data_IF_159721402230
#
_entry.id   IF_159721402230
#
_cell.length_a   1.000
_cell.length_b   1.000
_cell.length_c   1.000
_cell.angle_alpha   90.00
_cell.angle_beta   90.00
_cell.angle_gamma   90.00
#
_symmetry.space_group_name_H-M   'P 1'
#
loop_
_entity.id
_entity.type
_entity.pdbx_description
1 polymer ?
#
# COMPACT_ATOMS: atom_id res chain seq x y z
N UNK A 1 -5.86 -1.60 26.87
CA UNK A 1 -6.82 -1.02 25.58
C UNK A 1 -7.48 -2.67 25.18
N UNK A 2 -8.76 -2.69 25.29
CA UNK A 2 -9.60 -3.66 24.95
C UNK A 2 -10.16 -3.18 23.92
N UNK A 3 -10.24 -4.14 22.56
CA UNK A 3 -11.08 -4.13 21.59
C UNK A 3 -12.66 -5.17 22.17
N UNK A 4 -13.43 -4.41 21.15
CA UNK A 4 -15.04 -4.71 22.23
C UNK A 4 -16.11 -5.25 21.18
N UNK A 5 -15.30 -5.09 19.85
CA UNK A 5 -16.14 -5.12 18.77
C UNK A 5 -14.97 -5.44 17.60
N UNK A 6 -15.60 -6.33 16.35
CA UNK A 6 -14.85 -5.97 14.61
C UNK A 6 -16.15 -6.64 14.06
N UNK A 7 -15.87 -5.93 13.20
CA UNK A 7 -16.91 -5.94 11.94
C UNK A 7 -16.48 -5.30 10.56
N UNK A 8 -17.49 -6.22 9.34
CA UNK A 8 -17.11 -5.56 8.36
C UNK A 8 -18.15 -4.46 7.80
N UNK A 9 -17.76 -3.35 7.69
CA UNK A 9 -18.62 -2.19 7.47
C UNK A 9 -18.87 -2.34 6.11
N UNK A 10 -20.18 -3.04 5.12
CA UNK A 10 -20.35 -2.79 4.03
C UNK A 10 -21.05 -1.73 3.64
N UNK A 11 -20.71 -0.94 2.17
CA UNK A 11 -21.62 0.08 1.57
C UNK A 11 -22.92 -0.58 1.18
N UNK A 12 -24.45 -0.85 1.20
CA UNK A 12 -25.27 -1.06 0.41
C UNK A 12 -25.81 0.63 -0.09
N UNK A 13 -25.16 1.31 -1.17
CA UNK A 13 -25.76 1.39 -2.50
C UNK A 13 -26.86 1.13 -3.43
N UNK A 14 -27.86 1.50 -3.34
CA UNK A 14 -28.93 1.03 -4.10
C UNK A 14 -29.15 2.39 -4.93
N UNK A 15 -28.78 2.79 -6.75
CA UNK A 15 -28.01 1.11 -7.05
C UNK A 15 -26.46 1.35 -6.61
N UNK A 16 -26.00 -0.10 -6.70
CA UNK A 16 -24.43 -0.40 -6.65
C UNK A 16 -24.10 0.38 -7.73
N UNK A 17 -22.79 1.22 -6.91
CA UNK A 17 -21.56 1.91 -7.51
C UNK A 17 -21.36 1.36 -9.35
N UNK A 18 -21.16 2.13 -9.86
CA UNK A 18 -20.96 1.58 -11.50
C UNK A 18 -19.51 0.87 -11.76
N UNK A 19 -18.74 0.60 -10.51
CA UNK A 19 -17.19 -0.08 -10.68
C UNK A 19 -17.59 -1.24 -9.97
N UNK A 20 -19.04 -1.64 -9.18
CA UNK A 20 -19.26 -2.93 -8.44
C UNK A 20 -18.91 -4.18 -8.94
N UNK A 21 -17.87 -5.13 -8.49
CA UNK A 21 -17.45 -6.51 -9.03
C UNK A 21 -16.08 -5.96 -10.09
N UNK A 22 -16.07 -4.90 -10.62
CA UNK A 22 -14.80 -4.68 -11.42
C UNK A 22 -13.64 -4.49 -10.71
N UNK A 23 -12.71 -5.43 -11.58
CA UNK A 23 -11.32 -5.42 -11.22
C UNK A 23 -10.32 -4.07 -12.13
N UNK A 24 -10.17 -3.19 -10.90
CA UNK A 24 -10.02 -1.81 -11.72
C UNK A 24 -8.48 -1.95 -11.36
N UNK A 25 -8.20 -1.34 -12.85
CA UNK A 25 -6.24 -1.21 -13.02
C UNK A 25 -5.53 -0.60 -12.22
N UNK A 26 -4.52 -1.03 -11.57
CA UNK A 26 -3.29 0.30 -10.75
C UNK A 26 -3.33 0.83 -12.19
N UNK A 27 -3.12 2.39 -11.73
CA UNK A 27 -2.58 3.64 -12.82
C UNK A 27 -0.74 3.15 -12.77
N UNK A 28 0.18 4.10 -13.66
CA UNK A 28 1.15 4.25 -13.12
C UNK A 28 1.48 4.94 -12.20
N UNK A 29 0.69 6.07 -11.53
CA UNK A 29 1.10 6.39 -10.12
C UNK A 29 0.53 5.85 -9.05
N UNK A 30 -0.27 4.59 -8.62
CA UNK A 30 -0.43 3.83 -7.75
C UNK A 30 0.48 2.35 -8.05
N UNK A 31 1.14 2.53 -9.35
CA UNK A 31 2.31 1.28 -9.22
C UNK A 31 3.67 2.41 -8.89
N UNK A 32 3.38 3.18 -8.82
CA UNK A 32 4.84 4.32 -8.37
C UNK A 32 4.67 4.47 -6.75
N UNK A 33 3.45 4.20 -6.25
CA UNK A 33 3.20 4.19 -4.74
C UNK A 33 3.76 3.11 -4.45
N UNK A 34 4.14 3.63 -2.50
CA UNK A 34 4.63 1.88 -1.88
C UNK A 34 3.30 0.86 -1.83
N UNK A 35 3.50 0.00 -1.71
CA UNK A 35 2.87 -1.48 -1.27
C UNK A 35 2.75 -1.65 -0.19
N UNK A 36 2.40 -0.53 0.99
CA UNK A 36 1.94 -0.41 2.15
C UNK A 36 0.61 -0.33 2.66
N UNK A 37 0.38 -0.10 3.95
CA UNK A 37 -0.58 0.13 4.62
C UNK A 37 -0.57 1.72 5.29
N UNK A 38 -0.73 3.08 5.50
CA UNK A 38 -0.46 4.20 6.33
C UNK A 38 -1.09 4.55 7.23
N UNK A 39 -0.56 4.61 8.49
CA UNK A 39 -1.73 4.62 9.61
C UNK A 39 -1.70 6.31 9.65
N UNK A 40 -3.16 6.71 10.35
CA UNK A 40 -3.42 7.84 10.60
C UNK A 40 -4.24 7.80 11.52
N UNK A 41 -3.64 9.01 12.78
CA UNK A 41 -4.21 9.05 14.32
C UNK A 41 -4.70 10.39 14.38
N UNK A 42 -6.03 10.46 14.70
CA UNK A 42 -6.74 12.21 14.99
C UNK A 42 -7.13 11.16 17.05
N UNK A 43 -6.78 12.36 17.45
CA UNK A 43 -7.53 12.12 18.89
C UNK A 43 -8.33 13.65 18.84
N UNK A 44 -9.61 13.31 20.30
CA UNK A 44 -10.95 14.10 20.22
C UNK A 44 -11.21 14.02 21.41
N UNK A 45 -11.08 15.34 22.59
CA UNK A 45 -11.36 15.39 23.24
C UNK A 45 -12.86 15.27 23.51
N UNK A 46 -13.30 15.08 25.13
CA UNK A 46 -14.82 14.83 25.36
C UNK A 46 -15.48 16.38 25.33
N UNK A 47 -16.39 16.73 24.57
CA UNK A 47 -17.54 15.25 24.25
C UNK A 47 -16.99 14.87 22.97
N UNK A 48 -16.73 13.81 22.66
CA UNK A 48 -16.91 13.42 21.33
C UNK A 48 -18.43 12.74 21.06
N UNK A 49 -18.60 12.97 19.48
CA UNK A 49 -19.64 12.16 18.74
C UNK A 49 -19.53 10.38 19.34
N UNK A 50 -20.69 9.89 18.99
CA UNK A 50 -20.89 8.35 19.51
C UNK A 50 -20.06 7.31 18.10
N UNK A 51 -19.55 6.13 18.88
CA UNK A 51 -19.19 5.82 18.05
C UNK A 51 -20.06 5.08 16.88
N UNK A 52 -21.23 5.42 16.76
CA UNK A 52 -22.10 4.68 16.02
C UNK A 52 -23.07 5.99 15.32
N UNK A 53 -22.47 7.37 15.32
CA UNK A 53 -22.46 8.17 14.60
C UNK A 53 -21.18 8.40 13.60
N UNK A 54 -20.04 7.79 14.21
CA UNK A 54 -19.11 8.31 13.43
C UNK A 54 -18.86 6.92 12.36
N UNK A 55 -19.35 5.66 12.65
CA UNK A 55 -19.42 4.79 11.95
C UNK A 55 -20.67 5.07 10.74
N UNK A 56 -21.78 5.60 10.59
CA UNK A 56 -22.19 6.06 9.52
C UNK A 56 -22.04 6.92 8.91
N UNK A 57 -21.23 8.18 9.64
CA UNK A 57 -20.59 8.95 8.62
C UNK A 57 -19.93 8.06 7.99
N UNK A 58 -18.93 7.07 8.19
CA UNK A 58 -18.09 6.42 7.61
C UNK A 58 -18.74 5.47 6.34
N UNK A 59 -19.77 4.79 6.73
CA UNK A 59 -20.45 4.04 5.14
C UNK A 59 -20.52 5.48 4.43
N UNK A 60 -21.32 6.58 5.03
CA UNK A 60 -21.83 7.34 3.68
C UNK A 60 -20.52 7.72 3.16
N UNK A 61 -19.29 7.90 3.65
CA UNK A 61 -18.26 8.25 3.14
C UNK A 61 -17.64 7.61 1.94
N UNK A 62 -17.44 6.14 2.47
CA UNK A 62 -16.90 4.91 1.40
C UNK A 62 -17.96 4.50 0.54
N UNK A 63 -19.11 5.13 0.62
CA UNK A 63 -19.82 4.99 -0.32
C UNK A 63 -19.45 5.71 -2.09
N UNK A 64 -18.78 6.52 -1.42
CA UNK A 64 -18.30 7.52 -2.72
C UNK A 64 -16.99 7.75 -2.89
N UNK A 65 -16.41 6.30 -2.31
CA UNK A 65 -15.16 5.62 -2.92
C UNK A 65 -14.84 4.00 -2.38
N UNK A 66 -15.78 3.68 -3.60
CA UNK A 66 -16.15 2.10 -3.33
C UNK A 66 -14.69 1.33 -3.49
N UNK A 67 -13.47 1.99 -3.72
CA UNK A 67 -12.17 1.49 -3.99
C UNK A 67 -11.90 0.85 -2.42
N UNK A 68 -12.31 1.68 -1.50
CA UNK A 68 -11.76 1.80 -0.09
C UNK A 68 -12.28 0.66 0.47
N UNK A 69 -13.46 0.17 0.17
CA UNK A 69 -14.52 -1.33 0.02
C UNK A 69 -14.06 -2.28 -0.81
N UNK A 70 -12.97 -2.04 -1.17
CA UNK A 70 -12.57 -3.64 -2.09
C UNK A 70 -10.92 -4.30 -0.99
N UNK A 71 -10.79 -5.14 -2.25
CA UNK A 71 -9.49 -5.95 -1.58
C UNK A 71 -8.51 -5.60 -3.09
N UNK A 72 -6.73 -5.64 -2.74
CA UNK A 72 -6.03 -5.95 -3.64
C UNK A 72 -6.05 -7.72 -3.77
N UNK A 73 -6.00 -7.42 -5.55
CA UNK A 73 -6.15 -8.64 -6.12
C UNK A 73 -4.85 -9.08 -7.19
N UNK A 74 -5.19 -10.44 -7.80
CA UNK A 74 -4.15 -10.25 -9.22
C UNK A 74 -5.40 -10.79 -10.02
N UNK A 75 -5.13 -9.99 -11.35
CA UNK A 75 -5.85 -10.54 -12.50
C UNK A 75 -5.18 -11.55 -13.69
N UNK A 76 -5.20 -11.96 -14.47
CA UNK A 76 -4.49 -12.58 -15.48
C UNK A 76 -4.51 -11.95 -16.99
N UNK A 77 -4.00 -11.31 -17.48
CA UNK A 77 -4.27 -10.77 -18.83
C UNK A 77 -3.70 -11.63 -19.67
N UNK A 78 -4.28 -11.90 -21.08
CA UNK A 78 -3.61 -12.52 -21.99
C UNK A 78 -3.33 -10.99 -22.61
N UNK A 79 -2.01 -11.46 -23.73
CA UNK A 79 -1.69 -9.70 -24.27
C UNK A 79 -1.82 -10.01 -25.76
N UNK A 80 -1.69 -9.06 -26.50
CA UNK A 80 -2.49 -9.34 -28.27
C UNK A 80 -1.16 -10.83 -28.93
N UNK A 81 -0.56 -11.22 -27.70
CA UNK A 81 0.61 -12.32 -28.45
C UNK A 81 0.16 -13.54 -27.82
N UNK A 82 -0.51 -13.39 -27.11
CA UNK A 82 -1.33 -14.55 -26.20
C UNK A 82 -0.69 -15.16 -25.11
N UNK A 83 0.38 -14.25 -24.52
CA UNK A 83 1.49 -14.39 -23.21
C UNK A 83 0.20 -13.69 -22.22
N UNK A 84 0.27 -14.73 -21.48
CA UNK A 84 -0.14 -14.91 -20.01
C UNK A 84 0.69 -13.65 -18.94
N UNK A 85 0.25 -12.45 -18.46
CA UNK A 85 0.73 -11.46 -18.05
C UNK A 85 -0.16 -11.71 -16.64
N UNK A 86 0.39 -12.00 -15.51
CA UNK A 86 -0.27 -11.45 -13.89
C UNK A 86 -0.10 -9.99 -13.28
N UNK A 87 -0.75 -8.96 -13.15
CA UNK A 87 -1.20 -7.52 -13.01
C UNK A 87 -1.83 -7.50 -11.65
N UNK A 88 -1.27 -6.76 -10.99
CA UNK A 88 -2.03 -5.99 -9.50
C UNK A 88 -3.54 -5.45 -9.69
N UNK A 89 -4.13 -5.76 -9.46
CA UNK A 89 -5.82 -4.51 -9.66
C UNK A 89 -5.97 -4.76 -8.29
N UNK A 90 -7.04 -3.56 -8.09
CA UNK A 90 -8.06 -3.41 -6.84
C UNK A 90 -9.15 -3.61 -7.44
N UNK A 91 -10.16 -5.15 -6.82
CA UNK A 91 -10.93 -5.57 -6.75
C UNK A 91 -12.51 -4.91 -5.79
N UNK A 92 -13.14 -4.17 -6.45
CA UNK A 92 -14.33 -3.74 -5.80
C UNK A 92 -15.54 -4.71 -5.65
N UNK A 93 -14.95 -5.26 -4.65
CA UNK A 93 -15.72 -6.73 -4.37
C UNK A 93 -16.97 -6.49 -3.45
N UNK A 94 -16.97 -5.20 -2.70
CA UNK A 94 -18.10 -4.70 -1.84
C UNK A 94 -18.23 -5.51 0.21
N UNK A 95 -16.80 -6.11 -0.41
CA UNK A 95 -16.42 -6.84 0.78
C UNK A 95 -16.33 -6.25 2.26
N UNK A 96 -16.23 -4.59 2.31
CA UNK A 96 -15.94 -3.60 3.18
C UNK A 96 -14.84 -2.87 3.79
N UNK A 97 -15.35 -2.05 5.07
CA UNK A 97 -13.59 -1.59 5.50
C UNK A 97 -13.95 -2.20 7.10
N UNK A 98 -13.38 -2.54 7.54
CA UNK A 98 -12.75 -2.93 8.68
C UNK A 98 -12.88 -2.02 10.24
N UNK A 99 -13.68 -2.06 10.83
CA UNK A 99 -13.87 -1.41 11.98
C UNK A 99 -14.02 -1.88 12.91
N UNK A 100 -12.60 -1.71 14.10
CA UNK A 100 -12.62 -2.12 15.46
C UNK A 100 -13.07 -0.98 16.18
N UNK A 101 -14.03 -1.57 17.38
CA UNK A 101 -14.23 -1.14 18.47
C UNK A 101 -13.54 -1.23 19.19
N UNK A 102 -13.32 -0.04 20.72
CA UNK A 102 -12.17 -0.61 21.66
C UNK A 102 -12.24 0.65 22.57
N UNK A 103 -11.98 -0.11 23.80
CA UNK A 103 -12.22 1.00 24.92
C UNK A 103 -10.68 1.02 25.57
N UNK A 104 -10.68 2.37 26.52
CA UNK A 104 -9.40 2.45 27.36
C UNK A 104 -9.61 2.91 28.85
N UNK A 105 -9.59 2.43 29.40
CA UNK A 105 -9.83 2.15 31.51
C UNK A 105 -9.12 3.73 31.71
N UNK A 106 -8.54 4.86 30.85
CA UNK A 106 -7.68 5.73 31.95
C UNK A 106 -7.97 7.08 30.37
N UNK A 107 -7.87 8.10 31.02
CA UNK A 107 -8.31 9.23 30.94
C UNK A 107 -6.85 9.68 29.61
N UNK A 108 -7.79 10.29 28.18
CA UNK A 108 -7.45 10.61 27.35
C UNK A 108 -5.72 11.52 27.45
N UNK A 109 -6.12 12.73 27.81
CA UNK A 109 -5.49 13.68 28.49
C UNK A 109 -3.69 13.19 28.75
N UNK A 110 -4.13 12.13 29.74
CA UNK A 110 -3.06 10.94 30.58
C UNK A 110 -2.25 10.26 29.79
N UNK A 111 -2.79 9.76 28.77
CA UNK A 111 -2.55 8.48 27.73
C UNK A 111 -1.78 9.57 26.89
N UNK A 112 -1.94 10.44 26.37
CA UNK A 112 -1.17 11.37 25.28
C UNK A 112 -0.08 11.93 26.28
N UNK A 113 -0.17 12.43 27.27
CA UNK A 113 0.93 13.68 27.70
C UNK A 113 2.03 12.45 28.19
N UNK A 114 1.66 11.14 28.69
CA UNK A 114 2.66 10.16 28.81
C UNK A 114 3.44 9.66 27.24
N UNK A 115 3.11 10.10 26.56
CA UNK A 115 3.41 9.16 24.72
C UNK A 115 3.39 7.93 25.24
N UNK A 116 2.45 7.35 25.85
CA UNK A 116 2.46 5.72 25.96
C UNK A 116 1.59 4.99 24.81
N UNK A 117 0.98 5.86 24.10
CA UNK A 117 -0.03 5.17 23.36
C UNK A 117 0.41 4.17 22.00
N UNK A 118 0.38 2.85 22.29
CA UNK A 118 0.21 2.05 21.22
C UNK A 118 -0.81 1.60 20.99
N UNK A 119 -0.96 0.74 19.67
CA UNK A 119 -2.07 0.70 19.27
C UNK A 119 -3.56 1.00 18.97
N UNK A 120 -3.37 2.32 18.60
CA UNK A 120 -4.41 3.18 18.41
C UNK A 120 -5.17 3.37 16.94
N UNK A 121 -4.43 2.06 16.57
CA UNK A 121 -5.12 2.34 15.07
C UNK A 121 -5.10 0.29 14.55
N UNK A 122 -5.88 0.04 13.56
CA UNK A 122 -5.33 -1.30 13.33
C UNK A 122 -4.24 -2.24 13.19
N UNK A 123 -3.67 -3.06 13.67
CA UNK A 123 -2.71 -3.84 13.19
C UNK A 123 -2.64 -3.74 12.25
N UNK A 124 -0.99 -3.82 11.59
CA UNK A 124 -0.58 -3.75 10.17
C UNK A 124 -1.07 -4.93 9.55
N UNK A 125 -1.72 -5.34 8.48
CA UNK A 125 -1.34 -6.89 7.69
C UNK A 125 -0.54 -7.45 7.43
N UNK A 126 -0.42 -8.61 7.69
CA UNK A 126 1.35 -8.76 7.23
C UNK A 126 1.34 -9.12 5.70
N UNK A 127 -0.06 -9.44 5.03
CA UNK A 127 0.15 -9.21 4.06
C UNK A 127 -1.06 -8.14 2.74
N UNK A 128 -1.05 -7.25 2.25
CA UNK A 128 -1.83 -6.64 1.47
C UNK A 128 -2.68 -7.43 0.27
N UNK A 129 -2.93 -8.54 -0.07
CA UNK A 129 -3.59 -9.34 -0.53
C UNK A 129 -4.79 -9.95 0.29
N UNK A 130 -5.93 -9.51 -0.05
CA UNK A 130 -7.03 -10.33 0.55
C UNK A 130 -7.48 -9.59 2.35
N UNK A 131 -6.33 -8.49 2.43
CA UNK A 131 -6.94 -7.34 3.61
C UNK A 131 -7.87 -6.29 2.90
N UNK A 132 -8.46 -5.93 4.25
CA UNK A 132 -9.47 -4.45 3.55
C UNK A 132 -8.68 -3.48 3.36
N UNK A 133 -8.50 -2.67 2.46
CA UNK A 133 -7.87 -1.53 1.86
C UNK A 133 -7.97 -0.63 2.76
N UNK A 134 -9.08 -0.20 3.50
CA UNK A 134 -9.20 0.54 4.18
C UNK A 134 -9.58 -0.57 5.90
N UNK A 135 -9.07 0.11 6.77
CA UNK A 135 -9.47 -0.52 8.53
C UNK A 135 -9.30 0.87 9.08
N UNK A 136 -9.97 1.02 10.44
CA UNK A 136 -10.56 1.60 11.55
C UNK A 136 -10.45 1.33 12.22
N UNK A 137 -9.98 1.80 13.32
CA UNK A 137 -10.47 1.27 15.21
C UNK A 137 -10.87 2.86 16.04
N UNK A 138 -12.01 2.64 16.40
CA UNK A 138 -12.79 3.42 16.87
C UNK A 138 -12.33 3.30 18.69
N UNK A 139 -11.29 3.89 19.52
CA UNK A 139 -10.95 4.02 20.92
C UNK A 139 -11.45 4.72 21.63
N UNK A 140 -12.75 3.97 22.37
CA UNK A 140 -13.18 5.04 23.57
C UNK A 140 -12.19 5.22 25.02
N UNK A 141 -11.90 6.79 25.38
CA UNK A 141 -11.38 6.20 26.92
C UNK A 141 -12.45 7.00 27.91
N UNK A 142 -12.32 6.30 29.11
CA UNK A 142 -12.74 6.85 30.40
C UNK A 142 -13.76 7.79 30.42
N UNK A 143 -12.80 9.05 29.84
CA UNK A 143 -13.09 10.68 29.77
C UNK A 143 -13.97 11.05 29.30
N UNK A 144 -14.19 9.78 28.30
CA UNK A 144 -15.70 10.37 26.82
C UNK A 144 -15.27 10.96 26.06
N UNK A 145 -13.48 11.18 25.87
CA UNK A 145 -12.42 10.85 24.78
C UNK A 145 -12.68 9.68 23.48
N UNK A 146 -12.39 10.30 22.61
CA UNK A 146 -12.27 9.45 21.15
C UNK A 146 -10.79 9.67 20.73
N UNK A 147 -10.04 8.49 20.45
CA UNK A 147 -9.13 8.11 18.78
C UNK A 147 -9.71 7.35 18.11
N UNK A 148 -9.54 8.50 16.91
CA UNK A 148 -9.88 7.61 15.45
C UNK A 148 -8.97 7.38 14.94
N UNK A 149 -8.20 5.77 14.75
CA UNK A 149 -7.07 5.34 14.22
C UNK A 149 -7.79 4.56 13.09
N UNK A 150 -6.97 5.27 11.90
CA UNK A 150 -6.80 4.11 10.06
C UNK A 150 -5.72 3.63 9.39
N UNK A 151 -5.73 2.75 9.11
CA UNK A 151 -5.01 2.64 8.08
C UNK A 151 -5.71 2.30 6.61
N UNK A 152 -4.95 3.40 5.76
CA UNK A 152 -5.34 2.95 4.24
C UNK A 152 -4.18 2.47 3.31
N UNK A 153 -4.64 1.19 2.58
CA UNK A 153 -3.63 0.85 1.30
C UNK A 153 -2.76 1.80 0.64
N UNK A 154 -1.41 2.32 0.10
CA UNK A 154 -1.12 3.42 -0.24
C UNK A 154 -1.67 3.52 -1.76
N UNK A 155 -2.03 2.25 -2.53
CA UNK A 155 -2.44 1.94 -3.62
C UNK A 155 -3.95 2.68 -4.27
N UNK A 156 -4.43 2.75 -2.92
CA UNK A 156 -5.65 3.39 -3.28
C UNK A 156 -5.65 4.76 -2.98
N UNK A 157 -5.24 5.27 -1.65
CA UNK A 157 -5.09 6.57 -1.45
C UNK A 157 -3.46 6.91 -1.03
N UNK A 158 -2.83 8.50 -2.36
CA UNK A 158 -2.12 9.21 -1.63
C UNK A 158 -2.43 10.02 -0.39
N UNK A 159 -1.78 11.25 -0.09
CA UNK A 159 -1.90 11.85 0.66
C UNK A 159 -3.23 12.56 1.26
N UNK A 160 -3.23 13.40 -0.36
CA UNK A 160 -4.40 14.25 -0.72
C UNK A 160 -5.84 13.37 -0.95
N UNK A 161 -5.97 12.16 -1.53
CA UNK A 161 -6.72 11.52 -1.50
C UNK A 161 -7.66 10.98 -0.19
N UNK A 162 -7.06 10.73 0.99
CA UNK A 162 -6.92 10.36 2.21
C UNK A 162 -6.83 11.36 2.99
N UNK A 163 -6.80 12.41 2.58
CA UNK A 163 -7.21 13.95 3.48
C UNK A 163 -8.46 14.26 3.23
N UNK A 164 -8.92 13.91 1.39
CA UNK A 164 -10.34 14.33 1.40
C UNK A 164 -11.04 13.25 2.16
N UNK A 165 -10.94 12.17 2.19
CA UNK A 165 -11.71 11.47 2.32
C UNK A 165 -12.14 11.49 3.97
N UNK A 166 -11.26 11.94 5.01
CA UNK A 166 -11.23 12.12 6.42
C UNK A 166 -12.02 13.30 6.17
N UNK A 167 -11.93 14.08 5.40
CA UNK A 167 -12.66 15.48 5.55
C UNK A 167 -14.22 15.23 5.25
N UNK A 168 -14.29 14.44 3.90
CA UNK A 168 -15.93 14.17 3.63
C UNK A 168 -16.56 13.63 4.97
N UNK A 169 -15.46 12.20 5.43
CA UNK A 169 -16.25 11.71 6.26
C UNK A 169 -16.95 12.61 7.88
N UNK A 170 -15.93 13.04 7.82
CA UNK A 170 -15.89 13.90 9.53
C UNK A 170 -17.02 15.03 8.83
N UNK A 171 -17.57 15.53 8.00
CA UNK A 171 -18.38 16.46 7.75
C UNK A 171 -19.71 15.50 7.40
N UNK A 172 -19.96 14.36 7.16
CA UNK A 172 -21.11 13.31 6.90
C UNK A 172 -21.54 13.15 8.46
N UNK A 173 -19.97 12.68 9.09
CA UNK A 173 -20.28 12.54 11.15
C UNK A 173 -21.26 13.67 11.28
N UNK A 174 -20.64 14.93 10.88
CA UNK A 174 -20.98 16.49 11.57
C UNK A 174 -22.73 17.00 10.76
N UNK A 175 -22.75 16.90 9.53
CA UNK A 175 -23.76 17.23 9.01
C UNK A 175 -24.98 16.21 8.42
N UNK A 176 -24.62 15.15 9.37
CA UNK A 176 -25.77 14.00 9.16
C UNK A 176 -26.40 13.52 7.74
N UNK A 177 -28.14 13.67 8.19
CA UNK A 177 -28.58 13.60 6.55
C UNK A 177 -28.98 14.29 5.83
N UNK A 178 -27.95 15.94 6.20
CA UNK A 178 -28.01 17.05 5.29
C UNK A 178 -26.98 16.86 4.63
N UNK A 179 -26.12 15.89 4.99
CA UNK A 179 -24.71 15.64 3.92
C UNK A 179 -24.64 15.55 2.62
N UNK A 180 -24.38 16.47 1.88
CA UNK A 180 -24.17 15.29 0.58
C UNK A 180 -22.85 15.38 -0.12
N UNK A 181 -22.42 14.15 -0.03
CA UNK A 181 -21.28 13.33 -0.70
C UNK A 181 -20.65 14.26 -1.58
N UNK A 182 -19.71 15.10 -1.60
CA UNK A 182 -19.21 14.98 -3.12
C UNK A 182 -18.63 14.16 -4.20
N UNK A 183 -18.95 14.02 -5.40
CA UNK A 183 -18.53 12.54 -6.11
C UNK A 183 -17.37 13.01 -6.46
N UNK A 184 -16.42 12.08 -6.18
CA UNK A 184 -14.67 12.09 -6.92
C UNK A 184 -14.37 11.34 -7.48
N UNK A 185 -13.83 12.03 -8.86
CA UNK A 185 -13.55 11.33 -9.72
C UNK A 185 -12.91 10.21 -9.91
N UNK A 186 -13.40 9.09 -9.87
CA UNK A 186 -13.46 7.31 -10.37
C UNK A 186 -12.75 7.11 -11.58
N UNK A 187 -12.61 7.94 -12.44
CA UNK A 187 -11.95 7.26 -13.85
C UNK A 187 -10.77 8.26 -13.64
N UNK A 188 -10.12 6.11 -13.61
CA UNK A 188 -8.31 5.88 -13.60
C UNK A 188 -8.13 6.03 -14.85
N UNK A 189 -9.04 5.99 -16.04
CA UNK A 189 -8.35 5.88 -17.28
C UNK A 189 -8.31 6.98 -18.19
N UNK A 190 -8.45 8.44 -17.86
CA UNK A 190 -7.90 9.69 -17.92
C UNK A 190 -6.32 9.53 -17.34
N UNK A 191 -5.88 9.28 -16.48
CA UNK A 191 -4.52 9.48 -16.62
C UNK A 191 -3.77 8.05 -16.87
N UNK A 192 -4.90 6.74 -17.53
CA UNK A 192 -3.96 5.85 -18.39
C UNK A 192 -2.84 6.20 -19.49
N UNK A 193 -3.07 7.25 -20.16
CA UNK A 193 -2.67 7.45 -21.33
C UNK A 193 -1.90 8.70 -21.41
N UNK A 194 0.03 9.34 -20.99
CA UNK A 194 0.18 10.27 -21.42
C UNK A 194 0.39 11.26 -22.01
N UNK A 195 -0.71 12.42 -22.04
CA UNK A 195 -0.56 13.41 -22.85
C UNK A 195 1.17 13.19 -24.17
N UNK A 196 1.72 13.65 -23.40
CA UNK A 196 3.10 13.18 -24.73
C UNK A 196 3.96 12.02 -23.91
N UNK A 197 3.41 10.52 -25.16
CA UNK A 197 3.93 9.52 -24.54
C UNK A 197 5.54 9.65 -24.77
N UNK A 198 6.38 9.09 -24.07
CA UNK A 198 7.38 9.19 -23.69
C UNK A 198 8.04 8.86 -24.94
N UNK A 199 9.10 8.90 -25.41
CA UNK A 199 9.61 7.82 -26.68
C UNK A 199 11.18 7.96 -26.50
N UNK A 200 11.70 7.04 -25.33
CA UNK A 200 12.53 6.54 -25.09
C UNK A 200 13.52 6.11 -26.31
N UNK A 201 14.97 7.28 -26.10
CA UNK A 201 15.48 7.26 -27.22
C UNK A 201 16.77 6.14 -27.35
N UNK A 202 17.03 5.61 -26.48
CA UNK A 202 18.07 4.30 -25.76
C UNK A 202 17.06 3.49 -25.42
N UNK A 203 17.13 2.16 -25.55
CA UNK A 203 16.49 1.01 -25.15
C UNK A 203 17.02 0.43 -23.83
N UNK A 204 16.37 1.33 -22.89
CA UNK A 204 16.49 0.77 -21.21
C UNK A 204 15.96 -0.31 -20.94
N UNK A 205 15.47 -0.95 -21.46
CA UNK A 205 14.90 -2.57 -21.55
C UNK A 205 16.15 -3.41 -22.02
N UNK A 206 16.91 -3.26 -23.11
CA UNK A 206 18.19 -4.13 -23.48
C UNK A 206 19.42 -3.93 -23.85
N UNK A 207 19.80 -3.01 -22.68
CA UNK A 207 20.95 -2.61 -22.38
C UNK A 207 21.49 -3.23 -20.67
N UNK A 208 21.23 -3.35 -20.11
CA UNK A 208 21.04 -4.12 -18.96
C UNK A 208 20.75 -5.50 -19.64
N UNK A 209 20.17 -6.40 -20.45
CA UNK A 209 18.96 -7.60 -20.13
C UNK A 209 19.34 -8.18 -21.75
N UNK A 210 20.59 -8.41 -22.33
CA UNK A 210 20.94 -8.84 -23.32
C UNK A 210 20.98 -10.46 -23.03
N UNK A 211 20.62 -11.37 -23.37
CA UNK A 211 20.65 -12.99 -22.60
C UNK A 211 21.85 -12.71 -24.17
N UNK A 212 23.55 -12.97 -23.75
CA UNK A 212 24.27 -13.64 -24.69
C UNK A 212 23.64 -15.30 -24.42
N UNK A 213 23.43 -15.73 -25.88
CA UNK A 213 23.25 -16.80 -25.43
C UNK A 213 24.09 -17.86 -25.10
N UNK A 214 24.13 -19.08 -24.09
CA UNK A 214 24.91 -19.75 -23.94
C UNK A 214 25.76 -20.61 -25.01
N UNK A 215 26.93 -20.72 -24.97
CA UNK A 215 27.55 -21.44 -26.17
C UNK A 215 26.95 -22.25 -26.26
N UNK A 216 26.96 -22.99 -27.05
CA UNK A 216 26.24 -24.57 -27.24
C UNK A 216 27.55 -25.60 -26.62
N UNK A 217 27.61 -26.23 -25.10
CA UNK A 217 28.24 -27.49 -25.38
C UNK A 217 27.19 -28.29 -25.75
N UNK A 218 27.65 -29.55 -25.93
CA UNK A 218 27.31 -30.82 -26.71
C UNK A 218 27.32 -31.85 -24.93
N UNK A 219 26.16 -32.33 -24.74
CA UNK A 219 26.41 -33.36 -23.38
C UNK A 219 27.35 -33.85 -23.30
N UNK A 220 27.93 -34.39 -22.10
CA UNK A 220 28.48 -35.47 -21.61
C UNK A 220 28.13 -35.44 -19.79
N UNK A 221 28.42 -36.48 -19.69
CA UNK A 221 27.70 -36.81 -18.48
C UNK A 221 28.78 -37.47 -17.61
N UNK A 222 28.92 -36.68 -16.66
CA UNK A 222 29.65 -37.00 -14.85
C UNK A 222 29.11 -36.57 -13.77
N UNK A 223 29.15 -37.34 -12.76
CA UNK A 223 28.23 -37.14 -11.56
C UNK A 223 29.96 -36.71 -10.19
N UNK A 224 29.18 -35.98 -9.10
CA UNK A 224 29.95 -34.98 -9.19
C UNK A 224 31.35 -35.29 -8.27
N UNK A 225 32.45 -33.93 -8.03
CA UNK A 225 32.90 -33.82 -6.59
C UNK A 225 33.53 -32.80 -6.17
N UNK A 226 33.54 -32.89 -4.73
CA UNK A 226 33.96 -31.90 -4.21
C UNK A 226 34.61 -31.25 -4.34
N UNK A 227 35.46 -29.85 -3.66
CA UNK A 227 36.51 -29.02 -2.81
C UNK A 227 37.28 -28.40 -3.68
N UNK A 228 36.92 -27.24 -3.23
CA UNK A 228 38.36 -25.88 -3.46
C UNK A 228 37.65 -24.46 -3.74
N UNK A 229 37.30 -23.47 -2.57
CA UNK A 229 37.73 -22.33 -2.24
C UNK A 229 36.89 -21.70 -3.83
N UNK A 230 35.97 -21.11 -4.09
CA UNK A 230 35.63 -20.20 -4.84
C UNK A 230 34.12 -19.34 -4.08
N UNK A 231 33.74 -18.20 -4.06
CA UNK A 231 32.70 -17.50 -3.71
C UNK A 231 31.27 -17.83 -4.49
N UNK A 232 30.85 -19.06 -4.53
CA UNK A 232 29.42 -19.12 -4.59
C UNK A 232 28.63 -18.41 -4.51
N UNK A 233 27.84 -17.61 -5.11
CA UNK A 233 26.52 -16.94 -5.45
C UNK A 233 25.61 -17.77 -4.31
N UNK A 234 25.85 -17.91 -2.90
CA UNK A 234 24.73 -18.53 -2.16
C UNK A 234 23.70 -17.48 -1.24
N UNK A 235 23.46 -16.46 -1.95
CA UNK A 235 22.35 -15.33 -1.94
C UNK A 235 21.55 -16.14 -2.81
N UNK A 236 21.37 -16.44 -4.47
CA UNK A 236 20.69 -16.62 -4.93
C UNK A 236 19.82 -17.98 -4.61
N UNK A 237 20.50 -18.92 -3.75
CA UNK A 237 19.74 -19.92 -3.12
C UNK A 237 18.84 -19.73 -2.14
N UNK A 238 18.80 -18.52 -1.68
CA UNK A 238 18.07 -18.22 -0.62
C UNK A 238 16.08 -18.14 -1.26
N UNK A 239 15.08 -18.56 -0.46
CA UNK A 239 13.88 -17.75 -0.78
C UNK A 239 13.79 -16.52 -1.50
N UNK A 240 12.37 -16.54 -1.98
CA UNK A 240 12.62 -14.54 -2.56
C UNK A 240 11.56 -13.87 -1.49
N UNK A 241 11.09 -14.88 -0.29
CA UNK A 241 10.91 -13.99 0.99
C UNK A 241 12.30 -13.47 1.49
N UNK A 242 13.05 -13.93 1.99
CA UNK A 242 14.46 -13.59 2.95
C UNK A 242 14.99 -12.46 1.63
N UNK A 243 14.89 -12.80 0.87
CA UNK A 243 15.74 -11.51 -0.62
C UNK A 243 14.89 -10.41 -0.75
N UNK A 244 13.64 -10.55 -0.31
CA UNK A 244 12.63 -8.87 -0.14
C UNK A 244 13.30 -8.37 0.99
N UNK A 245 13.40 -9.74 2.24
CA UNK A 245 13.72 -8.94 3.30
C UNK A 245 14.57 -8.42 3.49
N UNK A 246 16.35 -9.21 2.62
CA UNK A 246 17.76 -8.21 2.80
C UNK A 246 17.22 -7.09 2.00
N UNK A 247 16.94 -6.84 0.88
CA UNK A 247 16.64 -5.86 -0.21
C UNK A 247 15.96 -4.69 0.26
N UNK A 248 14.74 -5.33 1.41
CA UNK A 248 14.47 -4.14 1.99
C UNK A 248 15.04 -3.20 3.14
N UNK A 249 16.17 -3.64 3.62
CA UNK A 249 17.12 -3.04 3.97
C UNK A 249 18.02 -1.98 3.26
N UNK A 250 18.06 -2.30 2.15
CA UNK A 250 19.36 -1.87 0.97
C UNK A 250 18.53 -0.28 0.60
N UNK A 251 19.43 0.81 0.35
CA UNK A 251 18.64 1.96 -0.23
C UNK A 251 18.65 1.57 -1.49
N UNK A 252 17.72 1.88 -2.37
CA UNK A 252 16.40 1.56 -3.56
C UNK A 252 17.75 1.24 -5.00
N UNK A 253 18.70 2.56 -4.95
CA UNK A 253 19.74 2.15 -5.88
C UNK A 253 21.12 0.99 -5.58
N UNK A 254 20.91 0.63 -3.99
CA UNK A 254 22.06 -0.49 -3.94
C UNK A 254 20.95 -1.62 -4.25
N UNK A 255 19.61 -1.35 -3.52
CA UNK A 255 18.72 -2.78 -3.88
C UNK A 255 18.70 -3.30 -5.21
N UNK A 256 18.51 -1.71 -6.05
CA UNK A 256 18.51 -2.29 -7.95
C UNK A 256 19.22 -2.93 -8.13
N UNK A 257 21.06 -2.58 -8.00
CA UNK A 257 22.23 -2.65 -7.99
C UNK A 257 22.43 -4.23 -7.65
N UNK A 258 21.82 -4.73 -6.87
CA UNK A 258 21.51 -6.27 -6.88
C UNK A 258 20.99 -7.17 -7.18
N UNK A 259 20.88 -6.56 -8.41
CA UNK A 259 20.06 -7.13 -10.09
C UNK A 259 22.11 -7.49 -10.81
N UNK A 260 23.11 -6.87 -10.51
CA UNK A 260 24.33 -6.76 -11.24
C UNK A 260 24.79 -8.42 -10.28
N UNK A 261 24.30 -8.76 -9.44
CA UNK A 261 24.73 -10.28 -8.48
C UNK A 261 23.69 -11.13 -9.13
N UNK A 262 22.50 -11.14 -9.95
CA UNK A 262 21.79 -12.24 -10.23
C UNK A 262 20.29 -11.78 -10.53
N UNK A 263 20.18 -12.44 -11.75
CA UNK A 263 18.88 -12.19 -12.58
C UNK A 263 17.57 -12.38 -11.89
N UNK A 264 17.28 -13.03 -10.98
CA UNK A 264 16.65 -13.36 -9.71
C UNK A 264 16.25 -12.38 -9.30
N UNK A 265 17.40 -11.20 -8.48
CA UNK A 265 17.36 -10.17 -7.63
C UNK A 265 16.80 -9.13 -8.63
N UNK A 266 16.87 -8.89 -9.96
CA UNK A 266 15.99 -7.86 -10.55
C UNK A 266 14.63 -7.61 -10.63
N UNK A 267 14.00 -8.89 -10.30
CA UNK A 267 12.53 -8.64 -9.98
C UNK A 267 12.14 -8.47 -8.80
N UNK A 268 13.16 -9.17 -7.69
CA UNK A 268 12.33 -8.45 -6.26
C UNK A 268 12.80 -7.47 -6.10
N UNK A 269 13.80 -6.86 -5.99
CA UNK A 269 13.68 -5.20 -6.01
C UNK A 269 12.90 -4.11 -5.61
N UNK A 270 12.31 -4.25 -6.76
CA UNK A 270 10.84 -3.63 -7.26
C UNK A 270 9.75 -4.27 -6.42
N UNK A 271 9.87 -5.48 -5.72
CA UNK A 271 8.63 -5.40 -4.61
C UNK A 271 9.00 -5.31 -3.39
N UNK A 272 10.15 -4.58 -3.02
CA UNK A 272 10.69 -4.72 -1.51
C UNK A 272 10.39 -2.82 -1.21
N UNK A 273 9.75 -2.37 -1.47
CA UNK A 273 8.85 -1.13 -0.97
C UNK A 273 9.82 -0.28 -0.61
N UNK A 274 11.31 -0.17 -0.84
CA UNK A 274 12.39 0.68 -0.57
C UNK A 274 12.45 1.95 -1.56
N UNK A 275 12.19 3.15 -1.52
CA UNK A 275 12.62 4.06 -2.62
C UNK A 275 13.33 5.15 -1.83
N UNK A 276 14.39 5.64 -2.45
CA UNK A 276 15.25 6.83 -1.75
C UNK A 276 14.59 8.08 -2.87
N UNK A 277 14.02 8.69 -2.21
CA UNK A 277 14.29 10.18 -2.41
C UNK A 277 15.17 10.96 -2.12
N UNK A 278 15.86 10.99 -3.86
CA UNK A 278 17.06 12.36 -3.97
C UNK A 278 16.39 13.99 -3.96
N UNK A 279 16.67 14.21 -2.63
CA UNK A 279 16.52 15.48 -2.51
C UNK A 279 17.77 16.60 -2.38
N UNK A 280 17.45 17.09 -3.33
CA UNK A 280 18.81 18.60 -3.92
C UNK A 280 18.46 19.46 -2.90
N UNK A 281 18.99 19.96 -1.36
CA UNK A 281 18.74 20.65 -0.44
C UNK A 281 19.45 21.64 -1.81
N UNK A 282 19.16 23.01 -1.61
CA UNK A 282 20.03 24.26 -1.97
C UNK A 282 20.35 24.38 -0.57
N UNK A 283 22.05 25.18 -0.87
CA UNK A 283 22.42 25.55 0.24
C UNK A 283 23.79 24.18 1.18
N UNK A 284 23.63 23.30 0.79
CA UNK A 284 24.96 22.20 1.27
C UNK A 284 26.01 22.17 0.35
N UNK A 285 26.91 22.84 0.28
CA UNK A 285 27.93 22.82 -0.69
C UNK A 285 27.91 21.82 -0.93
N UNK A 286 27.73 21.40 -2.51
CA UNK A 286 28.08 20.44 -3.37
C UNK A 286 28.17 18.84 -2.99
N UNK A 287 27.77 18.55 -2.07
CA UNK A 287 27.67 16.88 -1.64
C UNK A 287 25.59 16.59 -1.56
N UNK A 288 25.30 15.88 -2.74
CA UNK A 288 24.48 15.54 -3.00
C UNK A 288 23.44 14.15 -1.62
N UNK A 289 23.01 14.53 -0.67
CA UNK A 289 22.32 14.19 0.63
C UNK A 289 21.44 13.09 0.06
N UNK A 290 21.47 11.92 0.18
CA UNK A 290 20.34 10.98 0.01
C UNK A 290 19.60 10.90 1.49
N UNK A 291 18.56 10.97 1.36
CA UNK A 291 17.96 10.86 2.73
C UNK A 291 17.43 9.36 2.47
N UNK A 292 17.16 8.10 2.71
CA UNK A 292 16.46 7.34 3.11
C UNK A 292 15.10 7.21 3.67
N UNK A 293 14.20 7.16 3.01
CA UNK A 293 12.83 7.14 4.26
C UNK A 293 12.17 5.69 4.42
N UNK A 294 12.81 4.79 5.48
CA UNK A 294 12.38 3.76 5.42
C UNK A 294 10.94 3.65 6.36
N UNK A 295 9.93 2.92 6.01
CA UNK A 295 8.45 2.46 6.66
C UNK A 295 8.38 1.37 7.10
N UNK A 296 9.03 1.12 8.59
CA UNK A 296 8.60 0.15 9.68
C UNK A 296 7.29 -0.99 9.04
#
# INVERSE_FOLDING_TARGET
>A
MEITSSAMLKTTTTPPHPLAGEKVPLTAFDRAAFDVFVPLVFAYRAPAPSSEAVKEGLRVAVAAYPLAAGRLAVDVAVDGQGRRRRRRVLHVNDEGVLVLDATVEADLDAVLAANVATDLYPALPEHSFGAALLQVQLTRFRCGGLVVGLIGHHHVFDGHSMSTFCATWARAVRDGEAFIVPSPSLDRAITGVPRSPPAPVFDHRSIEFKVESPPVYADEVTKPKAIGAGGGDRLSALPDDLLLRVLHFAPAVEAASTSLLSRRFGALWRSTGAVNLAARVPGAGGRDAFTTVKYQ
#
